data_IF_484351848337
#
_entry.id   IF_484351848337
#
_cell.length_a   1.000
_cell.length_b   1.000
_cell.length_c   1.000
_cell.angle_alpha   90.00
_cell.angle_beta   90.00
_cell.angle_gamma   90.00
#
_symmetry.space_group_name_H-M   'P 1'
#
loop_
_entity.id
_entity.type
_entity.pdbx_description
1 polymer ?
#
# COMPACT_ATOMS: atom_id res chain seq x y z
N UNK A 1 -9.81 20.74 16.66
CA UNK A 1 -9.30 19.72 15.04
C UNK A 1 -10.93 19.81 14.44
N UNK A 2 -10.64 19.94 12.97
CA UNK A 2 -12.23 20.26 11.98
C UNK A 2 -11.85 18.51 11.59
N UNK A 3 -12.96 17.85 11.20
CA UNK A 3 -13.33 16.12 10.69
C UNK A 3 -12.65 16.78 9.56
N UNK A 4 -12.59 17.73 8.93
CA UNK A 4 -11.75 17.35 7.61
C UNK A 4 -10.00 17.80 7.57
N UNK A 5 -9.96 18.07 8.68
CA UNK A 5 -8.39 17.81 8.84
C UNK A 5 -7.94 16.81 9.61
N UNK A 6 -8.96 16.35 10.19
CA UNK A 6 -8.36 14.45 10.62
C UNK A 6 -8.28 13.99 9.58
N UNK A 7 -9.41 13.90 8.29
CA UNK A 7 -9.08 13.57 7.05
C UNK A 7 -7.97 13.69 6.36
N UNK A 8 -7.61 14.61 6.23
CA UNK A 8 -6.43 15.35 5.62
C UNK A 8 -5.05 14.26 6.47
N UNK A 9 -4.88 14.68 7.77
CA UNK A 9 -3.93 13.84 8.22
C UNK A 9 -4.24 12.11 7.55
N UNK A 10 -4.86 11.72 8.02
CA UNK A 10 -5.19 10.07 7.65
C UNK A 10 -4.76 10.08 6.08
N UNK A 11 -5.12 11.08 5.60
CA UNK A 11 -4.86 11.11 4.04
C UNK A 11 -2.98 11.29 3.86
N UNK A 12 -2.15 11.91 4.61
CA UNK A 12 -0.93 12.16 4.34
C UNK A 12 -0.32 10.79 5.08
N UNK A 13 -0.88 10.70 6.01
CA UNK A 13 -0.60 8.74 6.50
C UNK A 13 -0.76 8.05 5.44
N UNK A 14 -2.21 7.69 4.58
CA UNK A 14 -1.87 7.16 3.69
C UNK A 14 -1.41 6.77 2.80
N UNK A 15 -0.59 8.15 2.46
CA UNK A 15 0.64 8.44 1.41
C UNK A 15 1.91 7.49 1.90
N UNK A 16 2.36 8.05 2.83
CA UNK A 16 3.34 7.64 3.61
C UNK A 16 3.49 5.35 3.88
N UNK A 17 1.86 5.02 3.97
CA UNK A 17 2.23 3.88 3.65
C UNK A 17 1.79 3.31 2.44
N UNK A 18 1.49 4.42 1.46
CA UNK A 18 1.46 3.83 -0.28
C UNK A 18 3.29 3.27 -0.34
N UNK A 19 3.66 4.52 -0.16
CA UNK A 19 5.19 4.78 -0.53
C UNK A 19 6.10 4.00 0.08
N UNK A 20 5.79 3.54 1.88
CA UNK A 20 6.44 2.44 2.47
C UNK A 20 6.41 0.74 1.66
N UNK A 21 5.04 0.74 1.29
CA UNK A 21 4.51 -0.49 0.91
C UNK A 21 5.11 -0.78 -0.21
N UNK A 22 5.07 0.53 -1.42
CA UNK A 22 6.03 0.50 -2.75
C UNK A 22 7.35 -0.12 -2.86
N UNK A 23 8.11 0.70 -1.69
CA UNK A 23 9.76 0.62 -1.32
C UNK A 23 9.57 -1.43 -0.42
N UNK A 24 8.78 -1.64 0.01
CA UNK A 24 9.09 -3.10 0.57
C UNK A 24 8.75 -4.13 -0.89
N UNK A 25 8.28 -3.63 -1.38
CA UNK A 25 7.67 -4.46 -2.93
C UNK A 25 9.14 -4.59 -3.96
N UNK A 26 9.85 -3.70 -3.87
CA UNK A 26 11.06 -3.15 -4.37
C UNK A 26 11.97 -4.17 -3.83
N UNK A 27 12.39 -4.32 -2.41
CA UNK A 27 13.04 -4.46 -1.80
C UNK A 27 12.94 -6.09 -1.95
N UNK A 28 11.73 -6.37 -1.94
CA UNK A 28 11.44 -7.87 -1.57
C UNK A 28 11.77 -8.33 -3.32
N UNK A 29 11.33 -7.56 -4.30
CA UNK A 29 11.78 -8.24 -5.97
C UNK A 29 13.05 -8.16 -6.23
N UNK A 30 13.94 -7.28 -5.94
CA UNK A 30 15.77 -7.43 -5.64
C UNK A 30 16.14 -8.80 -4.83
N UNK A 31 15.06 -8.57 -3.67
CA UNK A 31 15.86 -10.14 -2.80
C UNK A 31 15.96 -11.07 -3.39
N UNK A 32 14.75 -11.36 -4.01
CA UNK A 32 13.89 -12.77 -4.86
C UNK A 32 15.43 -12.66 -6.30
N UNK A 33 15.39 -11.84 -6.87
CA UNK A 33 16.56 -11.86 -8.08
C UNK A 33 17.61 -12.37 -7.65
N UNK A 34 18.44 -11.66 -6.70
CA UNK A 34 19.45 -12.20 -5.73
C UNK A 34 19.37 -13.90 -6.03
N UNK A 35 18.24 -14.38 -5.38
CA UNK A 35 18.09 -15.46 -4.98
C UNK A 35 17.01 -16.81 -5.89
N UNK A 36 17.30 -16.71 -7.47
CA UNK A 36 16.47 -16.71 -7.79
C UNK A 36 16.65 -18.73 -8.55
N UNK A 37 17.42 -19.36 -8.04
CA UNK A 37 17.59 -20.64 -7.46
C UNK A 37 16.76 -21.34 -6.87
N UNK A 38 16.50 -20.88 -5.80
CA UNK A 38 15.45 -21.58 -4.91
C UNK A 38 14.03 -20.97 -4.74
N UNK A 39 13.71 -20.10 -4.78
CA UNK A 39 12.53 -19.56 -3.94
C UNK A 39 11.04 -19.36 -5.14
N UNK A 40 11.00 -19.78 -6.03
CA UNK A 40 9.61 -19.58 -7.28
C UNK A 40 8.74 -19.87 -6.59
N UNK A 41 8.07 -20.52 -5.50
CA UNK A 41 6.88 -20.61 -5.01
C UNK A 41 6.80 -19.84 -4.00
N UNK A 42 7.89 -19.11 -3.32
CA UNK A 42 6.85 -18.26 -2.29
C UNK A 42 7.03 -16.96 -2.56
N UNK A 43 7.79 -17.04 -3.66
CA UNK A 43 7.52 -15.84 -4.89
C UNK A 43 6.13 -15.33 -5.25
N UNK A 44 5.72 -16.63 -5.82
CA UNK A 44 4.05 -16.68 -6.05
C UNK A 44 3.15 -16.29 -5.12
N UNK A 45 3.31 -16.87 -3.75
CA UNK A 45 3.00 -16.61 -2.82
C UNK A 45 2.48 -15.12 -2.31
N UNK A 46 4.23 -15.00 -2.51
CA UNK A 46 4.44 -13.25 -2.26
C UNK A 46 3.72 -12.11 -2.92
N UNK A 47 3.42 -12.50 -4.41
CA UNK A 47 3.18 -11.48 -5.46
C UNK A 47 1.65 -11.63 -5.00
N UNK A 48 0.74 -12.93 -4.93
CA UNK A 48 -0.86 -12.56 -4.24
C UNK A 48 -0.58 -12.24 -3.66
N UNK A 49 -0.06 -11.90 -2.21
CA UNK A 49 -0.43 -11.75 -0.82
C UNK A 49 -0.06 -9.64 -1.24
N UNK A 50 0.59 -9.38 -2.02
CA UNK A 50 0.93 -8.27 -2.23
C UNK A 50 0.00 -7.37 -3.37
N UNK A 51 -0.58 -7.88 -4.33
CA UNK A 51 -2.04 -7.82 -4.96
C UNK A 51 -2.91 -7.61 -3.86
N UNK A 52 -3.47 -8.34 -3.03
CA UNK A 52 -4.35 -8.05 -2.19
C UNK A 52 -4.53 -7.09 -1.49
N UNK A 53 -3.30 -6.71 -0.88
CA UNK A 53 -2.87 -5.90 0.20
C UNK A 53 -2.78 -4.44 -0.60
N UNK A 54 -2.87 -4.51 -1.96
CA UNK A 54 -2.76 -3.42 -2.70
C UNK A 54 -3.99 -2.96 -3.04
N UNK A 55 -4.58 -3.94 -3.15
CA UNK A 55 -6.29 -3.43 -3.34
C UNK A 55 -6.95 -3.12 -2.45
N UNK A 56 -6.56 -3.32 -1.22
CA UNK A 56 -7.39 -3.03 0.03
C UNK A 56 -6.92 -1.58 0.05
N UNK A 57 -5.19 -1.37 0.38
CA UNK A 57 -4.67 -0.39 0.77
C UNK A 57 -5.80 1.05 -0.52
N UNK A 58 -5.31 0.41 -1.53
CA UNK A 58 -6.19 1.66 -2.66
C UNK A 58 -7.69 1.78 -2.35
N UNK A 59 -8.85 1.00 -1.85
CA UNK A 59 -9.74 1.10 -1.51
C UNK A 59 -10.55 1.68 -0.64
N UNK A 60 -9.45 1.94 0.27
CA UNK A 60 -9.17 2.57 1.71
C UNK A 60 -8.68 3.93 1.52
N UNK A 61 -7.73 4.19 0.82
CA UNK A 61 -7.20 5.44 0.24
C UNK A 61 -8.17 5.80 -0.55
N UNK A 62 -8.71 5.31 -1.39
CA UNK A 62 -10.17 6.07 -2.26
C UNK A 62 -11.51 6.28 -1.27
N UNK A 63 -11.89 5.72 0.12
CA UNK A 63 -12.53 6.16 0.51
C UNK A 63 -12.52 7.63 1.41
N UNK A 64 -11.06 7.00 2.09
CA UNK A 64 -10.49 8.59 2.46
C UNK A 64 -11.02 9.60 1.80
N UNK A 65 -10.36 9.11 0.43
CA UNK A 65 -10.56 11.27 -0.58
C UNK A 65 -11.67 11.09 -0.92
N UNK A 66 -12.69 10.11 -0.83
CA UNK A 66 -14.21 10.13 -1.10
C UNK A 66 -15.10 11.21 -0.33
N UNK A 67 -13.99 10.89 1.10
CA UNK A 67 -15.17 10.99 2.16
C UNK A 67 -14.12 12.51 2.49
N UNK A 68 -12.85 13.26 2.48
CA UNK A 68 -12.84 14.37 1.91
C UNK A 68 -13.22 15.33 1.17
N UNK A 69 -13.73 14.67 -0.20
CA UNK A 69 -14.52 15.88 -1.10
C UNK A 69 -16.14 15.50 -0.44
N UNK A 70 -16.59 14.97 0.42
CA UNK A 70 -18.00 15.40 0.64
C UNK A 70 -17.97 16.07 2.09
N UNK A 71 -16.88 16.32 2.76
CA UNK A 71 -16.67 17.07 4.16
C UNK A 71 -16.74 18.54 3.51
N UNK A 72 -17.72 19.71 3.70
CA UNK A 72 -17.45 21.36 3.58
C UNK A 72 -16.39 21.91 3.86
#
# INVERSE_FOLDING_TARGET
MTQKDYVKEKLAFGKIVITGFVGAIITLYLYIIQNIGSNLFIVKGAIIILLGASLSLARWYKKLLDELKTLP
#
